data_IF_064466932987
#
_entry.id   IF_064466932987
#
_cell.length_a   1.000
_cell.length_b   1.000
_cell.length_c   1.000
_cell.angle_alpha   90.00
_cell.angle_beta   90.00
_cell.angle_gamma   90.00
#
_symmetry.space_group_name_H-M   'P 1'
#
loop_
_entity.id
_entity.type
_entity.pdbx_description
1 polymer ?
#
# COMPACT_ATOMS: atom_id res chain seq x y z
N UNK A 1 -22.40 -18.81 -25.78
CA UNK A 1 -22.53 -18.71 -24.12
C UNK A 1 -21.54 -19.51 -23.59
N UNK A 2 -20.57 -19.52 -24.26
CA UNK A 2 -19.40 -20.14 -23.52
C UNK A 2 -18.27 -19.48 -22.58
N UNK A 3 -17.95 -18.12 -22.60
CA UNK A 3 -17.03 -17.12 -22.51
C UNK A 3 -17.30 -16.94 -20.70
N UNK A 4 -18.79 -17.29 -20.07
CA UNK A 4 -18.99 -16.62 -19.00
C UNK A 4 -18.35 -17.57 -17.72
N UNK A 5 -18.81 -18.78 -17.94
CA UNK A 5 -18.58 -20.18 -17.18
C UNK A 5 -17.01 -20.18 -17.12
N UNK A 6 -16.15 -20.41 -18.07
CA UNK A 6 -14.68 -20.20 -17.83
C UNK A 6 -14.20 -19.16 -16.78
N UNK A 7 -14.63 -18.20 -16.96
CA UNK A 7 -14.47 -16.71 -16.09
C UNK A 7 -14.43 -17.19 -15.01
N UNK A 8 -15.57 -17.50 -14.32
CA UNK A 8 -15.93 -17.67 -13.15
C UNK A 8 -15.25 -19.06 -12.20
N UNK A 9 -14.28 -19.93 -12.90
CA UNK A 9 -13.51 -20.91 -12.80
C UNK A 9 -12.44 -20.73 -12.64
N UNK A 10 -11.70 -19.62 -13.64
CA UNK A 10 -10.38 -19.02 -13.26
C UNK A 10 -10.61 -17.93 -12.28
N UNK A 11 -11.50 -17.16 -12.14
CA UNK A 11 -11.44 -16.22 -11.24
C UNK A 11 -10.87 -16.77 -9.80
N UNK A 12 -11.76 -17.87 -9.20
CA UNK A 12 -11.30 -19.02 -8.41
C UNK A 12 -10.21 -19.54 -8.17
N UNK A 13 -9.13 -20.20 -9.00
CA UNK A 13 -7.83 -20.30 -9.05
C UNK A 13 -7.21 -19.29 -8.93
N UNK A 14 -7.30 -18.38 -9.42
CA UNK A 14 -6.89 -16.72 -9.73
C UNK A 14 -6.87 -16.12 -8.06
N UNK A 15 -7.43 -15.91 -7.33
CA UNK A 15 -8.07 -15.64 -6.06
C UNK A 15 -7.17 -16.86 -5.06
N UNK A 16 -7.49 -17.68 -5.16
CA UNK A 16 -6.39 -18.72 -4.48
C UNK A 16 -5.23 -18.35 -4.66
N UNK A 17 -5.00 -18.38 -5.83
CA UNK A 17 -3.33 -18.27 -5.87
C UNK A 17 -2.88 -17.25 -5.14
N UNK A 18 -3.63 -15.79 -5.19
CA UNK A 18 -3.24 -14.71 -4.56
C UNK A 18 -2.90 -14.84 -3.24
N UNK A 19 -4.22 -15.90 -2.39
CA UNK A 19 -4.48 -15.71 -1.26
C UNK A 19 -3.34 -16.90 -0.76
N UNK A 20 -2.49 -17.76 -1.48
CA UNK A 20 -1.61 -18.64 -1.14
C UNK A 20 -0.05 -17.14 -1.07
N UNK A 21 0.07 -16.75 -1.94
CA UNK A 21 1.21 -15.80 -2.29
C UNK A 21 0.91 -14.77 -0.87
N UNK A 22 -0.20 -13.97 -0.68
CA UNK A 22 -0.14 -13.69 0.66
C UNK A 22 0.00 -14.39 1.84
N UNK A 23 -0.60 -15.56 2.18
CA UNK A 23 -0.28 -16.73 2.97
C UNK A 23 1.44 -16.68 3.34
N UNK A 24 2.01 -17.08 2.11
CA UNK A 24 3.36 -17.22 1.84
C UNK A 24 3.98 -16.23 2.52
N UNK A 25 3.73 -15.01 2.15
CA UNK A 25 4.85 -13.87 2.09
C UNK A 25 5.13 -13.61 3.86
N UNK A 26 6.57 -13.27 2.83
CA UNK A 26 7.64 -13.13 3.96
C UNK A 26 8.76 -12.12 4.08
N UNK A 27 8.45 -10.98 4.59
CA UNK A 27 10.02 -9.68 3.55
C UNK A 27 10.56 -9.90 4.78
N UNK A 28 11.93 -9.63 4.50
CA UNK A 28 13.14 -8.65 5.31
C UNK A 28 13.51 -7.83 5.49
N UNK A 29 12.89 -6.90 4.59
CA UNK A 29 12.94 -5.24 4.63
C UNK A 29 11.63 -4.67 3.71
N UNK A 30 11.26 -3.41 4.08
CA UNK A 30 9.97 -3.03 4.24
C UNK A 30 9.79 -2.74 3.20
N UNK A 31 10.75 -2.34 1.73
CA UNK A 31 10.89 -1.67 0.61
C UNK A 31 10.40 -3.09 -0.55
N UNK A 32 10.38 -4.50 0.19
CA UNK A 32 10.11 -5.47 -0.31
C UNK A 32 8.37 -5.88 -0.01
N UNK A 33 8.02 -5.00 0.70
CA UNK A 33 6.38 -5.17 1.10
C UNK A 33 5.86 -4.07 1.08
N UNK A 34 6.68 -3.23 0.42
CA UNK A 34 5.77 -1.86 -0.87
C UNK A 34 5.70 -2.22 -1.86
N UNK A 35 6.66 -3.27 -2.39
CA UNK A 35 6.85 -3.59 -3.71
C UNK A 35 5.52 -4.50 -3.79
N UNK A 36 5.81 -5.78 -3.07
CA UNK A 36 4.61 -6.76 -3.15
C UNK A 36 3.14 -5.94 -3.30
N UNK A 37 2.80 -5.14 -1.99
CA UNK A 37 1.69 -4.58 -2.08
C UNK A 37 1.73 -3.92 -3.34
N UNK A 38 1.93 -3.30 -4.05
CA UNK A 38 1.98 -2.93 -5.54
C UNK A 38 1.62 -3.73 -5.91
N UNK A 39 2.42 -4.67 -6.69
CA UNK A 39 1.77 -6.09 -7.06
C UNK A 39 1.03 -6.46 -7.00
N UNK A 40 0.08 -6.93 -5.41
CA UNK A 40 -0.93 -7.36 -5.14
C UNK A 40 -2.35 -6.33 -5.45
N UNK A 41 -2.19 -5.14 -5.22
CA UNK A 41 -3.03 -4.23 -5.62
C UNK A 41 -3.70 -4.39 -7.10
N UNK A 42 -2.08 -4.46 -8.00
CA UNK A 42 -2.62 -4.18 -9.16
C UNK A 42 -3.19 -5.70 -10.11
N UNK A 43 -2.60 -6.56 -9.40
CA UNK A 43 -3.57 -8.07 -9.86
C UNK A 43 -4.66 -7.85 -8.93
N UNK A 44 -5.03 -7.35 -7.67
CA UNK A 44 -6.76 -7.29 -7.32
C UNK A 44 -7.49 -6.17 -8.72
N UNK A 45 -6.50 -5.71 -8.99
CA UNK A 45 -7.52 -4.48 -9.75
C UNK A 45 -7.84 -5.05 -10.91
N UNK A 46 -7.56 -6.31 -11.70
CA UNK A 46 -8.54 -7.26 -12.33
C UNK A 46 -9.91 -7.76 -12.04
N UNK A 47 -10.46 -7.32 -10.87
CA UNK A 47 -11.78 -7.79 -9.87
C UNK A 47 -12.70 -6.94 -10.63
N UNK A 48 -13.53 -6.92 -10.89
CA UNK A 48 -14.83 -5.68 -11.19
C UNK A 48 -15.21 -5.33 -9.46
N UNK A 49 -15.05 -5.88 -8.90
CA UNK A 49 -15.56 -5.44 -7.56
C UNK A 49 -14.85 -6.51 -6.51
N UNK A 50 -13.56 -6.15 -5.77
CA UNK A 50 -12.52 -6.81 -5.02
C UNK A 50 -13.20 -7.19 -3.66
N UNK A 51 -13.76 -6.52 -3.21
CA UNK A 51 -14.45 -6.62 -1.59
C UNK A 51 -15.47 -7.19 -1.73
N UNK A 52 -16.60 -7.53 -2.96
CA UNK A 52 -17.76 -8.50 -2.85
C UNK A 52 -16.93 -9.47 -3.18
N UNK A 53 -16.26 -9.96 -4.22
CA UNK A 53 -15.31 -10.86 -4.45
C UNK A 53 -14.94 -11.76 -3.46
N UNK A 54 -13.91 -11.35 -2.93
CA UNK A 54 -12.91 -11.55 -1.84
C UNK A 54 -13.88 -12.12 -0.73
N UNK A 55 -14.64 -11.61 -0.71
CA UNK A 55 -16.35 -12.60 0.47
C UNK A 55 -16.29 -13.91 0.45
N UNK A 56 -16.08 -13.81 -1.18
CA UNK A 56 -16.57 -15.19 -1.16
C UNK A 56 -15.32 -16.52 -1.01
N UNK A 57 -14.52 -15.69 -1.09
CA UNK A 57 -12.91 -16.85 -0.66
C UNK A 57 -12.55 -16.74 0.43
N UNK A 58 -11.43 -17.80 1.04
CA UNK A 58 -11.26 -17.45 2.24
C UNK A 58 -9.79 -16.94 2.26
N UNK A 59 -9.81 -15.46 1.98
CA UNK A 59 -9.01 -14.32 1.64
C UNK A 59 -7.98 -14.17 2.95
N UNK A 60 -6.90 -13.96 3.02
CA UNK A 60 -5.94 -13.60 4.53
C UNK A 60 -6.74 -12.31 4.70
N UNK A 61 -6.96 -11.38 4.93
CA UNK A 61 -7.60 -10.48 5.16
C UNK A 61 -7.16 -9.97 6.35
N UNK A 62 -7.01 -9.90 6.76
CA UNK A 62 -5.73 -9.42 8.51
C UNK A 62 -4.61 -9.53 7.76
N UNK A 63 -3.73 -10.24 7.11
CA UNK A 63 -2.56 -10.48 6.61
C UNK A 63 -1.87 -9.56 5.42
N UNK A 64 -3.09 -9.12 4.54
CA UNK A 64 -3.43 -8.06 3.41
C UNK A 64 -3.74 -6.95 3.95
N UNK A 65 -4.69 -6.71 5.00
CA UNK A 65 -4.05 -5.55 5.57
C UNK A 65 -3.36 -4.91 6.34
N UNK A 66 -2.76 -5.60 7.35
CA UNK A 66 -1.66 -5.22 7.75
C UNK A 66 -0.27 -4.97 6.68
N UNK A 67 -0.07 -5.88 5.93
CA UNK A 67 1.22 -5.66 4.51
C UNK A 67 0.66 -3.96 4.14
N UNK A 68 -0.55 -4.02 3.61
CA UNK A 68 -1.11 -2.53 2.83
C UNK A 68 -0.83 -1.54 4.30
N UNK A 69 -1.04 -1.04 5.14
CA UNK A 69 -0.93 -0.43 6.53
C UNK A 69 0.95 0.04 6.41
N UNK A 70 1.31 -1.38 6.71
CA UNK A 70 2.76 -1.20 6.41
C UNK A 70 2.92 -0.45 5.46
N UNK A 71 2.82 -0.71 4.58
CA UNK A 71 3.33 0.10 3.20
C UNK A 71 3.06 1.91 2.87
N UNK A 72 1.50 1.75 3.49
CA UNK A 72 1.45 3.07 3.07
C UNK A 72 2.24 3.70 4.44
N UNK A 73 1.79 3.55 5.37
CA UNK A 73 2.99 4.51 6.85
C UNK A 73 4.45 4.62 6.34
N UNK A 74 4.89 3.64 5.44
CA UNK A 74 6.38 3.85 5.37
C UNK A 74 6.97 4.33 4.33
N UNK A 75 5.84 4.63 3.68
CA UNK A 75 5.67 5.88 2.45
C UNK A 75 5.48 7.08 2.91
N UNK A 76 4.80 7.31 3.75
CA UNK A 76 4.04 8.54 4.53
C UNK A 76 5.81 8.97 5.33
N UNK A 77 6.17 8.11 6.05
CA UNK A 77 7.42 7.95 6.52
C UNK A 77 8.62 8.67 5.76
N UNK A 78 8.69 8.02 4.28
CA UNK A 78 9.74 8.15 3.48
C UNK A 78 9.28 9.97 2.78
N UNK A 79 7.84 10.27 2.66
CA UNK A 79 7.80 11.39 2.53
C UNK A 79 8.03 12.50 3.36
N UNK A 80 7.88 12.27 4.41
CA UNK A 80 8.16 13.33 5.46
C UNK A 80 9.71 13.10 5.99
N UNK A 81 10.26 12.35 5.79
CA UNK A 81 11.93 12.57 6.07
C UNK A 81 12.49 13.31 4.49
N UNK A 82 12.10 13.25 3.85
CA UNK A 82 12.42 13.67 2.30
C UNK A 82 11.89 15.40 2.95
N UNK A 83 10.57 15.70 2.86
CA UNK A 83 10.45 17.14 3.35
C UNK A 83 11.06 17.73 4.40
N UNK A 84 12.04 16.77 5.25
CA UNK A 84 12.25 17.28 6.45
C UNK A 84 14.15 17.42 6.17
N UNK A 85 14.43 16.68 5.28
CA UNK A 85 15.86 17.09 4.61
C UNK A 85 15.78 17.99 3.22
N UNK A 86 14.83 18.27 2.90
CA UNK A 86 15.38 19.30 1.94
C UNK A 86 14.85 20.83 2.51
N UNK A 87 14.28 20.61 3.70
CA UNK A 87 14.52 21.84 4.75
C UNK A 87 15.73 22.46 4.08
N UNK A 88 15.57 23.70 3.56
CA UNK A 88 17.01 24.95 3.63
C UNK A 88 16.50 26.07 4.72
N UNK A 89 16.92 25.95 5.80
CA UNK A 89 16.93 27.31 6.38
C UNK A 89 17.29 28.35 5.77
N UNK A 90 16.64 29.72 5.88
CA UNK A 90 16.81 31.13 5.09
C UNK A 90 17.64 31.71 6.50
N UNK A 91 18.78 32.18 6.22
CA UNK A 91 19.14 32.84 7.89
C UNK A 91 18.73 34.44 7.59
N UNK A 92 18.07 34.59 6.47
CA UNK A 92 17.29 36.31 6.96
C UNK A 92 16.11 36.41 6.91
N UNK A 93 15.55 35.00 7.18
CA UNK A 93 14.07 35.52 7.55
C UNK A 93 13.71 35.89 8.99
N UNK A 94 12.91 36.42 9.69
CA UNK A 94 12.83 36.34 11.06
C UNK A 94 12.17 35.28 11.58
N UNK A 95 13.13 35.03 12.88
CA UNK A 95 13.04 33.78 14.06
C UNK A 95 11.22 33.25 13.73
N UNK A 96 10.34 33.98 14.01
CA UNK A 96 9.00 33.61 13.94
C UNK A 96 8.50 32.96 12.62
N UNK A 97 8.71 33.49 11.74
CA UNK A 97 8.69 33.01 9.79
C UNK A 97 9.35 31.66 9.84
N UNK A 98 11.06 31.84 9.91
CA UNK A 98 11.39 30.12 10.46
C UNK A 98 10.53 29.04 11.18
N UNK A 99 10.46 29.50 12.20
CA UNK A 99 9.39 28.34 13.54
C UNK A 99 8.02 28.18 12.62
N UNK A 100 7.08 28.98 11.91
CA UNK A 100 6.35 29.08 11.25
C UNK A 100 6.57 27.78 10.68
N UNK A 101 7.26 27.90 9.53
CA UNK A 101 7.61 27.21 8.49
C UNK A 101 7.80 25.86 8.84
N UNK A 102 8.97 25.67 9.96
CA UNK A 102 9.24 24.54 10.71
C UNK A 102 7.93 23.63 11.04
N UNK A 103 7.38 24.68 12.11
CA UNK A 103 5.83 23.63 12.59
C UNK A 103 5.18 23.04 11.45
N UNK A 104 5.00 24.06 10.18
CA UNK A 104 4.47 23.46 8.78
C UNK A 104 5.01 22.18 7.98
N UNK A 105 6.05 21.92 8.65
CA UNK A 105 6.05 20.19 8.44
C UNK A 105 5.57 18.84 9.30
N UNK A 106 5.15 19.52 10.77
CA UNK A 106 4.81 18.56 11.62
C UNK A 106 3.38 18.23 11.24
N UNK A 107 2.79 19.65 10.72
CA UNK A 107 2.11 19.42 10.52
C UNK A 107 1.68 18.66 9.28
N UNK A 108 0.48 17.67 9.14
CA UNK A 108 -0.39 16.77 8.25
C UNK A 108 -1.75 17.37 7.67
#
# INVERSE_FOLDING_TARGET
MFQVKADVETQGEFVESLASEVRAARFANIDDVVAFVHWLDEELSFLVDERAVLKHFDWPESKTDALREAAFEYQDLVKLENKATSFVDDPKLPCEEALKRMYSLLEK
#
